data_IF_548859739782
#
_entry.id   IF_548859739782
#
_cell.length_a   1.000
_cell.length_b   1.000
_cell.length_c   1.000
_cell.angle_alpha   90.00
_cell.angle_beta   90.00
_cell.angle_gamma   90.00
#
_symmetry.space_group_name_H-M   'P 1'
#
loop_
_entity.id
_entity.type
_entity.pdbx_description
1 polymer ?
#
# COMPACT_ATOMS: atom_id res chain seq x y z
N UNK A 1 13.15 -7.20 6.10
CA UNK A 1 11.79 -8.28 6.28
C UNK A 1 10.58 -7.00 6.09
N UNK A 2 9.67 -7.87 5.36
CA UNK A 2 8.26 -7.28 5.20
C UNK A 2 7.49 -7.59 6.19
N UNK A 3 7.17 -6.84 6.56
CA UNK A 3 5.95 -6.91 7.90
C UNK A 3 4.68 -6.16 7.71
N UNK A 4 4.34 -5.84 7.06
CA UNK A 4 3.19 -5.06 6.35
C UNK A 4 2.48 -5.59 5.28
N UNK A 5 1.05 -5.36 5.52
CA UNK A 5 0.01 -5.77 4.40
C UNK A 5 0.25 -5.04 3.56
N UNK A 6 -0.12 -5.30 1.82
CA UNK A 6 0.57 -4.50 1.00
C UNK A 6 -1.02 -3.88 0.85
N UNK A 7 -1.07 -2.76 0.47
CA UNK A 7 -2.11 -1.60 0.32
C UNK A 7 -2.04 -1.45 -1.39
N UNK A 8 -3.59 -1.37 -1.73
CA UNK A 8 -3.52 -1.19 -3.04
C UNK A 8 -3.44 0.58 -2.95
N UNK A 9 -3.04 1.36 -3.66
CA UNK A 9 -3.53 2.59 -4.04
C UNK A 9 -4.71 2.61 -5.13
N UNK A 10 -5.46 3.41 -4.41
CA UNK A 10 -7.30 3.93 -4.97
C UNK A 10 -7.06 5.56 -5.65
N UNK A 11 -6.37 6.01 -5.30
CA UNK A 11 -6.52 7.65 -5.70
C UNK A 11 -5.18 8.27 -5.02
N UNK A 12 -4.48 9.20 -5.96
CA UNK A 12 -3.08 10.39 -5.48
C UNK A 12 -3.68 11.50 -6.24
N UNK A 13 -3.28 12.35 -4.60
CA UNK A 13 -3.88 13.79 -5.11
C UNK A 13 -2.23 14.54 -5.35
N UNK A 14 -2.01 14.74 -6.07
CA UNK A 14 -0.45 15.61 -6.13
C UNK A 14 -0.82 16.98 -5.40
N UNK A 15 0.32 17.51 -4.91
CA UNK A 15 0.29 19.00 -4.13
C UNK A 15 1.86 18.90 -3.73
N UNK A 16 1.77 19.75 -2.57
CA UNK A 16 3.34 20.10 -1.57
C UNK A 16 3.53 18.80 -1.00
N UNK A 17 2.17 18.31 -0.63
CA UNK A 17 2.56 16.99 -0.07
C UNK A 17 1.30 16.27 -0.52
N UNK A 18 1.62 15.08 -1.30
CA UNK A 18 0.92 14.43 -2.04
C UNK A 18 0.51 13.00 -1.28
N UNK A 19 -0.68 13.16 -0.97
CA UNK A 19 -1.51 12.12 -0.50
C UNK A 19 -2.28 11.17 -1.30
N UNK A 20 -1.98 9.76 -0.78
CA UNK A 20 -3.05 8.87 -1.93
C UNK A 20 -4.06 7.92 -0.53
N UNK A 21 -5.05 7.19 -1.41
CA UNK A 21 -6.25 6.95 -0.67
C UNK A 21 -5.63 5.36 -1.43
N UNK A 22 -5.61 4.56 0.16
CA UNK A 22 -5.07 3.40 -0.16
C UNK A 22 -5.91 1.99 0.48
N UNK A 23 -6.16 1.14 0.07
CA UNK A 23 -6.95 -0.01 0.53
C UNK A 23 -6.11 -1.17 1.85
N UNK A 24 -6.43 -0.55 2.44
CA UNK A 24 -5.77 -1.35 3.64
C UNK A 24 -7.29 -2.79 4.50
N UNK A 25 -6.86 -3.75 3.77
CA UNK A 25 -7.79 -4.98 4.35
C UNK A 25 -8.87 -4.85 4.39
N UNK A 26 -9.39 -4.06 3.30
CA UNK A 26 -10.89 -3.55 3.15
C UNK A 26 -11.26 -2.29 3.67
N UNK A 27 -10.13 -1.36 4.08
CA UNK A 27 -10.93 -0.13 4.94
C UNK A 27 -10.24 0.72 4.06
N UNK A 28 -10.59 1.87 3.80
CA UNK A 28 -10.03 2.99 3.27
C UNK A 28 -9.29 3.70 4.01
N UNK A 29 -8.19 4.19 3.78
CA UNK A 29 -7.21 5.09 4.69
C UNK A 29 -6.31 6.21 3.59
N UNK A 30 -6.03 6.96 4.76
CA UNK A 30 -5.21 8.29 3.33
C UNK A 30 -3.59 7.77 4.19
N UNK A 31 -2.76 8.00 2.97
CA UNK A 31 -1.54 8.10 3.03
C UNK A 31 -0.69 8.88 2.68
N UNK A 32 0.39 9.12 3.00
CA UNK A 32 1.30 10.26 2.69
C UNK A 32 1.97 9.42 1.29
N UNK A 33 2.27 10.14 0.05
CA UNK A 33 2.96 9.54 -1.33
C UNK A 33 4.41 9.91 -0.93
N UNK A 34 4.85 10.85 -0.08
CA UNK A 34 5.76 11.75 -0.65
C UNK A 34 7.25 10.83 -0.79
N UNK A 35 7.67 9.87 -0.05
CA UNK A 35 8.64 9.33 -0.64
C UNK A 35 8.59 8.17 -1.24
N UNK A 36 7.33 7.80 -2.04
CA UNK A 36 7.66 7.46 -3.69
C UNK A 36 6.55 8.39 -4.91
N UNK A 37 7.51 8.81 -5.12
CA UNK A 37 6.71 9.59 -5.97
C UNK A 37 6.78 8.74 -7.40
N UNK A 38 7.05 8.04 -7.60
CA UNK A 38 6.72 7.94 -8.97
C UNK A 38 5.32 6.13 -8.57
N UNK A 39 4.96 6.14 -7.35
CA UNK A 39 3.70 5.19 -7.10
C UNK A 39 2.34 5.67 -8.12
N UNK A 40 1.52 4.94 -8.50
CA UNK A 40 0.28 5.40 -9.41
C UNK A 40 -0.48 4.46 -8.68
N UNK A 41 -1.74 4.75 -9.35
CA UNK A 41 -3.21 4.31 -8.71
C UNK A 41 -2.99 3.02 -9.91
N UNK A 42 -3.50 1.98 -8.49
CA UNK A 42 -3.20 0.50 -8.91
C UNK A 42 -1.95 -0.79 -8.21
N UNK A 43 -1.00 0.51 -8.08
CA UNK A 43 0.38 0.12 -7.34
C UNK A 43 -0.09 -0.01 -6.35
N UNK A 44 0.82 -1.50 -5.62
CA UNK A 44 1.05 -1.87 -3.84
C UNK A 44 2.00 -1.00 -3.27
N UNK A 45 1.79 -0.89 -1.89
CA UNK A 45 2.61 -0.43 -1.43
C UNK A 45 2.38 -0.54 0.16
N UNK A 46 3.38 -0.53 0.94
CA UNK A 46 3.71 -0.94 2.30
C UNK A 46 3.75 0.89 2.95
N UNK A 47 2.37 0.37 4.14
CA UNK A 47 2.75 1.71 4.38
C UNK A 47 3.23 1.30 6.21
N UNK A 48 3.39 2.82 6.91
CA UNK A 48 4.17 2.65 8.20
C UNK A 48 4.03 4.11 8.84
N UNK A 49 3.48 4.28 9.91
CA UNK A 49 2.71 5.51 10.45
C UNK A 49 2.53 6.25 9.51
N UNK A 50 1.54 5.90 8.60
CA UNK A 50 1.03 6.52 7.68
C UNK A 50 1.37 7.60 6.31
N UNK A 51 2.89 6.45 6.15
CA UNK A 51 3.57 7.02 5.11
C UNK A 51 4.25 5.82 4.21
N UNK A 52 3.49 5.75 2.95
CA UNK A 52 3.91 4.88 1.78
C UNK A 52 5.44 4.74 1.98
N UNK A 53 6.19 3.78 2.21
CA UNK A 53 7.26 3.69 2.20
C UNK A 53 7.93 2.80 1.10
N UNK A 54 7.49 1.41 1.13
CA UNK A 54 8.07 0.50 0.03
C UNK A 54 6.55 0.68 -1.26
N UNK A 55 7.38 0.23 -2.59
CA UNK A 55 6.78 0.08 -3.82
C UNK A 55 6.90 -1.87 -3.84
N UNK A 56 5.94 -2.04 -4.33
CA UNK A 56 5.85 -3.65 -4.55
C UNK A 56 5.68 -3.69 -6.17
N UNK A 57 6.16 -4.79 -6.50
CA UNK A 57 5.80 -4.72 -7.95
C UNK A 57 4.38 -5.79 -7.88
N UNK A 58 3.40 -6.06 -8.86
CA UNK A 58 2.39 -6.92 -9.08
C UNK A 58 2.61 -8.38 -8.21
N UNK A 59 3.91 -9.17 -8.26
CA UNK A 59 4.20 -10.28 -8.42
C UNK A 59 3.85 -10.27 -6.26
N UNK A 60 5.43 -9.76 -6.06
CA UNK A 60 5.60 -9.29 -4.38
C UNK A 60 4.60 -8.85 -3.72
N UNK A 61 3.37 -7.98 -4.00
CA UNK A 61 1.88 -7.78 -3.58
C UNK A 61 0.91 -9.41 -3.88
N UNK A 62 1.32 -10.11 -4.22
CA UNK A 62 0.46 -11.24 -4.77
C UNK A 62 0.90 -12.16 -3.64
N UNK A 63 2.33 -12.39 -3.58
CA UNK A 63 2.41 -13.24 -2.52
C UNK A 63 2.78 -13.12 -1.02
N UNK A 64 2.86 -11.83 -1.03
CA UNK A 64 2.65 -11.25 0.44
C UNK A 64 1.35 -11.44 0.46
N UNK A 65 0.05 -11.34 0.04
CA UNK A 65 -1.55 -11.14 0.20
C UNK A 65 -1.82 -12.75 0.48
N UNK A 66 -1.05 -13.61 -0.69
CA UNK A 66 -1.52 -14.66 -0.79
C UNK A 66 -1.00 -15.75 1.01
N UNK A 67 0.48 -15.33 1.82
CA UNK A 67 0.93 -15.34 2.74
C UNK A 67 -0.30 -15.29 4.04
N UNK A 68 -0.58 -13.77 3.66
CA UNK A 68 -1.50 -13.25 5.07
C UNK A 68 -2.66 -14.06 4.64
N UNK A 69 -3.10 -14.63 4.20
CA UNK A 69 -4.41 -15.30 3.67
C UNK A 69 -4.25 -16.91 4.11
N UNK A 70 -3.13 -17.74 3.65
CA UNK A 70 -2.89 -18.76 4.79
C UNK A 70 -2.32 -18.80 6.11
N UNK A 71 -2.32 -17.47 6.91
CA UNK A 71 -1.96 -17.36 7.53
C UNK A 71 -3.40 -16.63 8.58
N UNK A 72 -4.20 -16.64 7.96
CA UNK A 72 -5.80 -15.95 8.52
C UNK A 72 -6.40 -14.57 9.01
N UNK A 73 -4.88 -14.22 8.48
CA UNK A 73 -4.92 -12.83 8.85
C UNK A 73 -5.74 -11.63 7.89
N UNK A 74 -6.16 -12.23 6.79
CA UNK A 74 -6.82 -11.57 5.78
C UNK A 74 -8.35 -12.44 5.75
N UNK A 75 -9.27 -12.07 5.82
CA UNK A 75 -10.81 -12.23 5.81
C UNK A 75 -11.12 -12.36 3.99
#
# INVERSE_FOLDING_TARGET
MCVGVPCKILSIESGVMPMGRINVAGQVQDACMAYLPEARVGDYVLIQNGFAMNLLTAEEAQESLDTWRELGMLS
#
